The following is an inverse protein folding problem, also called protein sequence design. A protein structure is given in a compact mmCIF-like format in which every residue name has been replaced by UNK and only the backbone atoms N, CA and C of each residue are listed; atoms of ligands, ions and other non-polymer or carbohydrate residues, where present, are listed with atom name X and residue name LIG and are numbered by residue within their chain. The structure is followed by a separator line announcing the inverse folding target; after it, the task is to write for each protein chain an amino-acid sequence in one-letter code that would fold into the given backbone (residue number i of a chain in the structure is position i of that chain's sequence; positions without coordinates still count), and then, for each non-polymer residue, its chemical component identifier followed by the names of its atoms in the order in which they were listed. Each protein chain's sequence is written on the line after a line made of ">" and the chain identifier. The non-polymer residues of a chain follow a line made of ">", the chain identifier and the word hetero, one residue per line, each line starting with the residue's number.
data_IF_662318742127
#
_entry.id   IF_662318742127
#
_cell.length_a   1.000
_cell.length_b   1.000
_cell.length_c   1.000
_cell.angle_alpha   90.00
_cell.angle_beta   90.00
_cell.angle_gamma   90.00
#
_symmetry.space_group_name_H-M   'P 1'
#
loop_
_entity.id
_entity.type
_entity.pdbx_description
1 polymer ?
#
# COMPACT_ATOMS: atom_id res chain seq x y z
N UNK A 1 14.56 -10.44 35.46
CA UNK A 1 13.12 -9.77 35.87
C UNK A 1 12.59 -9.26 34.44
N UNK A 2 11.10 -9.95 34.33
CA UNK A 2 10.28 -9.60 33.28
C UNK A 2 10.04 -8.02 33.69
N UNK A 3 10.23 -7.51 32.26
CA UNK A 3 9.79 -6.21 32.11
C UNK A 3 8.17 -5.63 32.01
N UNK A 4 7.68 -5.58 33.61
CA UNK A 4 6.47 -5.62 33.64
C UNK A 4 5.30 -4.44 32.47
N UNK A 5 6.18 -3.33 32.11
CA UNK A 5 5.41 -2.40 31.53
C UNK A 5 5.25 -3.05 29.91
N UNK A 6 6.44 -4.05 29.09
CA UNK A 6 5.87 -4.65 28.37
C UNK A 6 4.84 -5.88 28.10
N UNK A 7 4.96 -6.20 29.38
CA UNK A 7 3.83 -7.14 29.46
C UNK A 7 2.60 -6.49 29.78
N UNK A 8 2.33 -5.59 29.75
CA UNK A 8 1.26 -4.59 30.23
C UNK A 8 0.64 -3.82 28.87
N UNK A 9 1.95 -3.71 27.93
CA UNK A 9 1.31 -2.88 26.66
C UNK A 9 1.39 -4.23 25.77
N UNK A 10 1.50 -5.32 25.49
CA UNK A 10 1.40 -6.79 24.97
C UNK A 10 -0.04 -7.09 25.60
N UNK A 11 -0.53 -6.91 26.61
CA UNK A 11 -1.71 -7.34 26.51
C UNK A 11 -2.93 -6.48 26.67
N UNK A 12 -2.56 -4.89 26.76
CA UNK A 12 -3.52 -4.14 25.56
C UNK A 12 -3.64 -3.89 24.19
N UNK A 13 -2.77 -4.48 23.68
CA UNK A 13 -2.89 -5.11 22.02
C UNK A 13 -3.28 -6.35 22.06
N UNK A 14 -3.91 -7.27 23.19
CA UNK A 14 -4.72 -8.50 22.76
C UNK A 14 -6.36 -7.94 23.26
N UNK A 15 -6.66 -7.94 22.02
CA UNK A 15 -7.90 -7.95 22.12
C UNK A 15 -9.15 -7.49 23.21
N UNK A 16 -9.13 -5.58 22.24
CA UNK A 16 -9.99 -4.43 22.48
C UNK A 16 -11.63 -5.14 22.25
N UNK A 17 -11.51 -5.60 21.05
CA UNK A 17 -13.19 -5.91 20.33
C UNK A 17 -13.89 -7.29 20.09
N UNK A 18 -13.08 -8.48 20.74
CA UNK A 18 -13.64 -9.62 20.85
C UNK A 18 -14.20 -10.07 19.65
N UNK A 19 -13.58 -9.36 18.03
CA UNK A 19 -14.16 -9.59 16.69
C UNK A 19 -13.36 -10.73 16.18
N UNK A 20 -12.85 -11.75 16.60
CA UNK A 20 -12.32 -12.45 15.90
C UNK A 20 -10.95 -12.12 15.07
N UNK A 21 -10.77 -10.95 14.96
CA UNK A 21 -9.00 -10.37 14.40
C UNK A 21 -8.21 -10.40 14.79
N UNK A 22 -6.80 -11.25 14.75
CA UNK A 22 -5.89 -11.70 15.41
C UNK A 22 -4.92 -10.05 15.07
N UNK A 23 -4.63 -8.96 15.59
CA UNK A 23 -4.22 -7.82 15.25
C UNK A 23 -2.59 -7.87 15.30
N UNK A 24 -2.25 -9.04 16.09
CA UNK A 24 -0.82 -9.11 16.16
C UNK A 24 -0.63 -9.64 14.75
N UNK A 25 -1.08 -10.98 14.34
CA UNK A 25 -0.76 -11.89 13.49
C UNK A 25 -0.96 -10.94 12.30
N UNK A 26 -2.33 -9.97 12.18
CA UNK A 26 -2.22 -8.97 11.36
C UNK A 26 -0.94 -8.01 10.85
N UNK A 27 -0.36 -7.29 12.39
CA UNK A 27 0.66 -6.73 11.89
C UNK A 27 2.04 -7.40 11.78
N UNK A 28 2.02 -8.71 11.99
CA UNK A 28 2.99 -9.22 11.76
C UNK A 28 3.40 -9.86 10.04
N UNK A 29 2.24 -10.21 9.54
CA UNK A 29 2.16 -10.17 8.29
C UNK A 29 2.01 -9.17 7.42
N UNK A 30 2.17 -7.81 7.97
CA UNK A 30 2.05 -5.95 7.49
C UNK A 30 3.78 -6.12 6.90
N UNK A 31 4.33 -6.36 8.48
CA UNK A 31 5.91 -6.34 8.22
C UNK A 31 6.56 -7.07 7.84
N UNK A 32 5.91 -8.32 6.94
CA UNK A 32 6.77 -9.36 6.17
C UNK A 32 6.36 -9.62 5.07
N UNK A 33 5.12 -8.28 4.78
CA UNK A 33 4.33 -9.01 3.36
C UNK A 33 4.52 -7.15 2.36
N UNK A 34 5.10 -6.22 3.04
CA UNK A 34 4.22 -5.04 2.42
C UNK A 34 3.06 -4.68 2.55
N UNK A 35 2.59 -3.67 2.78
CA UNK A 35 1.10 -4.03 3.11
C UNK A 35 0.11 -3.91 2.16
N UNK A 36 -0.35 -5.09 1.34
CA UNK A 36 -1.06 -4.87 0.18
C UNK A 36 -2.69 -5.28 0.77
N UNK A 37 -3.54 -4.85 0.17
CA UNK A 37 -4.82 -4.99 0.41
C UNK A 37 -5.45 -4.97 -1.01
N UNK A 38 -6.37 -5.98 -1.15
CA UNK A 38 -6.97 -5.82 -2.20
C UNK A 38 -8.69 -5.46 -1.95
N UNK A 39 -9.24 -4.61 -2.88
CA UNK A 39 -10.67 -3.69 -2.78
C UNK A 39 -11.74 -4.46 -3.50
N UNK A 40 -12.40 -4.76 -3.39
CA UNK A 40 -13.71 -4.98 -4.70
C UNK A 40 -14.71 -4.53 -4.31
N UNK A 41 -14.93 -3.46 -5.12
CA UNK A 41 -15.96 -2.75 -5.29
C UNK A 41 -17.18 -3.46 -5.31
N UNK A 42 -18.72 -3.26 -4.88
CA UNK A 42 -19.46 -4.43 -5.32
C UNK A 42 -20.81 -3.53 -4.58
N UNK A 43 -21.68 -3.62 -5.73
CA UNK A 43 -22.76 -2.71 -5.42
C UNK A 43 -22.60 -1.30 -5.00
N UNK A 44 -21.25 -0.68 -4.90
CA UNK A 44 -20.68 0.67 -4.83
C UNK A 44 -20.45 0.38 -3.37
N UNK A 45 -20.55 -0.61 -2.85
CA UNK A 45 -19.95 -1.04 -1.35
C UNK A 45 -18.54 -1.91 -1.51
N UNK A 46 -17.33 -0.90 -0.50
CA UNK A 46 -16.02 -1.38 -0.63
C UNK A 46 -16.07 -2.69 0.45
N UNK A 47 -15.39 -3.74 -0.22
CA UNK A 47 -14.83 -4.92 0.50
C UNK A 47 -13.46 -5.03 0.28
N UNK A 48 -12.89 -4.99 1.64
CA UNK A 48 -11.23 -4.89 1.60
C UNK A 48 -10.75 -6.80 1.70
N UNK A 49 -9.79 -7.36 1.24
CA UNK A 49 -9.42 -8.80 1.15
C UNK A 49 -7.86 -8.08 1.63
N UNK A 50 -7.03 -8.86 3.30
CA UNK A 50 -5.99 -9.02 2.79
C UNK A 50 -5.61 -10.11 1.48
N UNK A 51 -4.04 -9.85 1.91
CA UNK A 51 -3.29 -10.66 0.27
C UNK A 51 -3.26 -12.91 1.04
N UNK A 52 -4.59 -12.90 2.11
CA UNK A 52 -4.57 -14.48 2.51
C UNK A 52 -5.58 -15.22 1.82
N UNK A 53 -4.87 -16.59 1.03
CA UNK A 53 -5.85 -17.30 0.55
C UNK A 53 -6.64 -17.19 -0.19
N UNK A 54 -6.95 -17.59 -1.50
CA UNK A 54 -7.79 -18.00 -2.09
C UNK A 54 -9.78 -18.07 -1.50
N UNK A 55 -10.64 -17.26 -2.08
CA UNK A 55 -11.81 -17.69 -2.27
C UNK A 55 -12.13 -17.02 -3.30
N UNK A 56 -12.53 -17.83 -4.46
CA UNK A 56 -12.61 -17.58 -6.12
C UNK A 56 -14.13 -17.19 -5.88
N UNK A 57 -15.17 -16.30 -6.03
CA UNK A 57 -15.99 -15.75 -6.55
C UNK A 57 -16.14 -14.71 -7.19
N UNK A 58 -17.31 -15.48 -8.41
CA UNK A 58 -16.96 -14.35 -9.83
C UNK A 58 -17.60 -12.52 -8.95
N UNK A 59 -16.89 -12.00 -10.14
CA UNK A 59 -17.49 -10.36 -10.43
C UNK A 59 -18.28 -10.09 -10.84
N UNK A 60 -19.47 -9.47 -10.37
CA UNK A 60 -20.36 -9.90 -11.43
C UNK A 60 -20.47 -8.80 -11.81
N UNK A 61 -21.37 -8.53 -13.17
CA UNK A 61 -21.52 -7.93 -14.31
C UNK A 61 -21.94 -6.56 -14.35
N UNK A 62 -20.73 -5.29 -14.48
CA UNK A 62 -21.04 -4.37 -14.87
C UNK A 62 -20.32 -3.38 -14.49
N UNK A 63 -20.48 -3.15 -12.94
CA UNK A 63 -20.08 -2.16 -12.20
C UNK A 63 -19.10 -2.32 -10.85
N UNK A 64 -18.56 -3.69 -10.98
CA UNK A 64 -17.83 -4.27 -10.32
C UNK A 64 -16.47 -4.09 -10.83
N UNK A 65 -15.21 -3.75 -9.74
CA UNK A 65 -14.07 -3.65 -9.85
C UNK A 65 -13.15 -4.51 -9.17
N UNK A 66 -11.91 -4.05 -9.13
CA UNK A 66 -10.97 -4.54 -8.14
C UNK A 66 -9.92 -3.47 -8.65
N UNK A 67 -8.98 -3.25 -7.25
CA UNK A 67 -8.00 -2.72 -7.04
C UNK A 67 -7.15 -3.02 -5.96
N UNK A 68 -6.06 -2.70 -5.98
CA UNK A 68 -4.75 -2.93 -5.01
C UNK A 68 -4.64 -1.93 -4.23
N UNK A 69 -4.37 -1.89 -3.00
CA UNK A 69 -3.48 -0.92 -2.24
C UNK A 69 -1.77 -1.31 -1.81
N UNK A 70 -0.90 -0.74 -2.34
CA UNK A 70 0.20 -1.06 -1.16
C UNK A 70 0.58 0.64 -0.78
N UNK A 71 1.22 0.09 0.34
CA UNK A 71 2.02 1.44 1.42
C UNK A 71 3.41 1.16 1.72
N UNK A 72 3.94 1.85 2.20
CA UNK A 72 5.47 1.90 2.89
C UNK A 72 6.37 0.92 2.21
N UNK A 73 7.11 1.25 1.15
CA UNK A 73 7.84 0.31 0.55
C UNK A 73 9.28 0.62 1.11
N UNK A 74 9.30 1.78 1.79
CA UNK A 74 10.73 2.60 1.91
C UNK A 74 11.81 2.02 0.97
N UNK A 75 11.79 2.39 0.12
CA UNK A 75 12.99 1.96 -1.06
C UNK A 75 14.02 3.00 -0.20
N UNK A 76 15.44 1.93 -0.12
CA UNK A 76 16.64 2.93 0.45
C UNK A 76 16.84 2.15 2.14
N UNK A 77 15.42 2.17 2.67
CA UNK A 77 15.77 0.89 3.93
C UNK A 77 16.29 -0.09 3.59
N UNK A 78 17.15 -0.35 4.97
CA UNK A 78 18.25 -1.52 5.01
C UNK A 78 18.59 -1.50 6.78
N UNK A 79 17.50 -2.37 6.99
CA UNK A 79 17.52 -2.62 8.69
C UNK A 79 17.44 -3.74 8.81
N UNK A 80 17.51 -4.50 9.85
CA UNK A 80 17.45 -6.19 10.53
C UNK A 80 15.52 -6.21 10.11
N UNK A 81 14.82 -5.41 10.36
CA UNK A 81 13.40 -5.62 10.35
C UNK A 81 12.96 -6.02 8.81
N UNK A 82 13.87 -5.50 8.00
CA UNK A 82 13.52 -5.69 6.41
C UNK A 82 14.66 -4.86 5.90
N UNK A 83 15.76 -6.18 5.80
CA UNK A 83 17.04 -5.80 5.31
C UNK A 83 16.98 -5.32 3.74
N UNK A 84 16.14 -6.15 2.92
CA UNK A 84 15.72 -5.79 1.46
C UNK A 84 14.23 -5.56 1.04
N UNK A 85 13.81 -4.44 1.16
CA UNK A 85 12.46 -4.09 0.38
C UNK A 85 12.18 -4.03 -0.85
N UNK A 86 13.27 -3.93 -1.43
CA UNK A 86 13.20 -3.89 -2.76
C UNK A 86 12.67 -5.65 -3.39
N UNK A 87 13.31 -6.57 -2.67
CA UNK A 87 12.91 -7.70 -2.62
C UNK A 87 11.75 -7.96 -2.68
N UNK A 88 11.03 -7.34 -1.25
CA UNK A 88 9.44 -7.37 -0.73
C UNK A 88 8.92 -6.97 -1.40
N UNK A 89 9.15 -5.34 -2.10
CA UNK A 89 8.05 -4.96 -3.28
C UNK A 89 7.68 -5.88 -4.49
N UNK A 90 9.12 -6.13 -4.89
CA UNK A 90 9.34 -7.22 -6.10
C UNK A 90 8.17 -8.36 -6.08
N UNK A 91 8.22 -8.70 -4.42
CA UNK A 91 7.09 -10.04 -4.03
C UNK A 91 5.83 -9.78 -3.84
N UNK A 92 5.80 -8.26 -3.87
CA UNK A 92 4.03 -8.03 -3.52
C UNK A 92 3.88 -8.01 -4.96
N UNK A 93 4.60 -7.39 -5.94
CA UNK A 93 4.58 -7.33 -7.52
C UNK A 93 3.98 -8.16 -7.84
N UNK A 94 5.00 -9.36 -7.60
CA UNK A 94 4.84 -10.73 -7.94
C UNK A 94 3.41 -11.24 -7.82
N UNK A 95 2.73 -11.18 -6.65
CA UNK A 95 2.31 -11.85 -6.56
C UNK A 95 0.38 -10.74 -6.70
N UNK A 96 0.27 -9.87 -7.00
CA UNK A 96 -0.41 -8.69 -8.15
C UNK A 96 -0.72 -9.43 -9.10
N UNK A 97 0.55 -9.70 -9.90
CA UNK A 97 0.45 -10.03 -10.82
C UNK A 97 0.13 -11.66 -11.34
N UNK A 98 0.03 -12.45 -10.12
CA UNK A 98 0.02 -13.95 -10.25
C UNK A 98 -1.71 -13.98 -9.54
N UNK A 99 -2.00 -12.90 -9.28
CA UNK A 99 -3.87 -12.92 -8.82
C UNK A 99 -4.56 -13.24 -10.63
N UNK A 100 -5.93 -14.26 -10.30
CA UNK A 100 -7.02 -15.01 -10.55
C UNK A 100 -7.77 -13.74 -12.01
N UNK A 101 -7.54 -12.47 -11.73
CA UNK A 101 -8.07 -11.25 -12.40
C UNK A 101 -7.00 -10.35 -12.21
N UNK A 102 -6.87 -9.28 -13.07
CA UNK A 102 -6.00 -7.99 -13.22
C UNK A 102 -6.75 -6.95 -12.62
N UNK A 103 -6.58 -6.49 -11.22
CA UNK A 103 -6.71 -5.21 -10.95
C UNK A 103 -6.93 -4.21 -11.76
N UNK A 104 -7.43 -2.91 -11.85
CA UNK A 104 -7.88 -2.65 -12.78
C UNK A 104 -7.02 -0.67 -12.68
N UNK A 105 -6.85 -0.95 -11.67
CA UNK A 105 -5.56 0.22 -11.10
C UNK A 105 -4.90 -0.38 -9.34
N UNK A 106 -3.82 0.37 -9.57
CA UNK A 106 -2.93 0.01 -7.97
C UNK A 106 -2.62 1.68 -7.49
N UNK A 107 -2.98 1.70 -5.86
CA UNK A 107 -2.98 2.68 -5.42
C UNK A 107 -1.73 2.23 -4.30
N UNK A 108 -0.53 3.45 -4.41
CA UNK A 108 0.24 3.79 -3.56
C UNK A 108 0.25 4.48 -2.79
N UNK A 109 0.00 4.34 -0.79
CA UNK A 109 -0.46 5.06 -0.19
C UNK A 109 0.53 5.92 0.70
N UNK A 110 1.84 5.91 0.17
CA UNK A 110 2.53 6.56 1.01
C UNK A 110 3.89 5.86 1.38
N UNK A 111 4.80 6.64 1.84
CA UNK A 111 6.51 6.12 1.93
C UNK A 111 7.09 4.98 0.78
N UNK A 112 7.26 5.97 -0.57
CA UNK A 112 7.61 5.15 -1.70
C UNK A 112 9.14 4.66 -1.27
N UNK A 113 9.56 5.89 -0.78
CA UNK A 113 10.90 6.41 -0.52
C UNK A 113 11.18 6.18 1.25
N UNK A 114 12.84 6.15 1.44
CA UNK A 114 13.24 5.70 2.59
C UNK A 114 13.76 7.60 3.00
N UNK A 115 14.46 8.25 2.03
CA UNK A 115 15.15 9.42 2.05
C UNK A 115 14.64 10.66 0.89
N UNK A 116 13.76 10.47 0.52
CA UNK A 116 13.05 10.96 -0.43
C UNK A 116 14.55 11.56 -1.70
N UNK A 117 15.24 10.22 -2.03
CA UNK A 117 16.77 10.13 -2.97
C UNK A 117 16.22 9.95 -4.04
N UNK A 118 16.33 10.39 -5.06
CA UNK A 118 16.24 10.38 -6.70
C UNK A 118 16.56 8.77 -7.14
N UNK A 119 17.51 8.19 -6.86
CA UNK A 119 17.69 6.79 -6.67
C UNK A 119 16.79 5.85 -6.37
N UNK A 120 16.43 6.46 -5.12
CA UNK A 120 15.16 5.40 -4.38
C UNK A 120 13.85 5.13 -4.89
N UNK A 121 13.59 6.52 -5.59
CA UNK A 121 12.87 6.51 -6.61
C UNK A 121 12.56 5.62 -8.10
N UNK A 122 14.08 5.85 -8.68
CA UNK A 122 13.92 4.92 -9.54
C UNK A 122 14.35 3.92 -9.22
N UNK A 123 14.41 3.48 -8.23
CA UNK A 123 14.91 1.69 -8.02
C UNK A 123 12.96 1.18 -7.87
N UNK A 124 12.05 2.25 -7.27
CA UNK A 124 10.62 2.13 -7.44
C UNK A 124 10.07 1.53 -8.48
N UNK A 125 10.26 2.70 -9.29
CA UNK A 125 10.18 2.83 -10.66
C UNK A 125 10.27 1.83 -11.11
N UNK A 126 11.45 1.23 -11.41
CA UNK A 126 12.04 -0.31 -11.84
C UNK A 126 11.17 -1.36 -11.31
N UNK A 127 11.09 -1.44 -10.02
CA UNK A 127 10.21 -2.60 -9.50
C UNK A 127 8.62 -2.60 -10.35
N UNK A 128 7.63 -1.39 -9.90
CA UNK A 128 6.59 -1.10 -10.35
C UNK A 128 6.41 -1.36 -11.75
N UNK A 129 7.25 -0.74 -13.07
CA UNK A 129 7.39 -1.61 -14.16
C UNK A 129 6.80 -3.30 -14.55
N UNK A 130 7.64 -3.97 -13.36
CA UNK A 130 7.15 -4.97 -13.47
C UNK A 130 5.46 -5.53 -12.98
N UNK A 131 5.00 -4.33 -13.03
CA UNK A 131 3.21 -4.62 -12.61
C UNK A 131 2.47 -4.88 -13.86
N UNK A 132 2.02 -5.81 -13.98
CA UNK A 132 0.89 -6.30 -15.01
C UNK A 132 -0.04 -4.72 -15.30
N UNK A 133 -0.60 -4.25 -14.08
CA UNK A 133 -1.75 -3.34 -13.67
C UNK A 133 -0.68 -1.84 -14.32
N UNK A 134 -0.86 -1.52 -14.73
CA UNK A 134 -0.21 -0.06 -15.78
C UNK A 134 -0.68 1.47 -14.67
N UNK A 135 -1.52 1.13 -14.99
CA UNK A 135 -2.22 2.11 -14.01
C UNK A 135 -1.96 2.44 -12.45
N UNK A 136 -1.20 3.16 -12.00
CA UNK A 136 -1.26 3.47 -10.53
C UNK A 136 -1.45 4.81 -10.23
N UNK A 137 -1.70 5.10 -8.96
CA UNK A 137 -2.49 6.26 -8.25
C UNK A 137 -0.95 6.10 -7.17
N UNK A 138 -0.30 7.42 -6.54
CA UNK A 138 0.13 7.86 -6.00
C UNK A 138 -0.31 8.91 -4.61
N UNK A 139 -0.07 8.45 -3.30
CA UNK A 139 0.01 10.18 -2.78
C UNK A 139 1.13 9.60 -1.79
N UNK A 140 1.53 11.06 -1.35
CA UNK A 140 3.64 10.94 -0.88
C UNK A 140 2.64 10.64 0.62
N UNK A 141 3.88 9.95 1.67
CA UNK A 141 4.13 9.85 2.63
C UNK A 141 5.32 10.98 3.23
N UNK A 142 5.42 10.87 4.58
CA UNK A 142 6.33 12.04 5.32
C UNK A 142 7.95 11.77 4.70
N UNK A 143 8.56 9.79 4.51
CA UNK A 143 9.59 9.41 4.08
C UNK A 143 9.50 10.51 2.56
N UNK A 144 8.73 10.51 2.00
CA UNK A 144 8.64 11.05 0.38
C UNK A 144 9.21 12.63 0.47
N UNK A 145 8.90 13.23 1.20
CA UNK A 145 9.23 14.66 1.51
C UNK A 145 10.04 15.22 2.77
N UNK A 146 11.26 14.11 2.97
CA UNK A 146 12.38 14.58 3.69
C UNK A 146 13.36 15.76 3.23
N UNK A 147 14.24 15.16 1.74
CA UNK A 147 14.99 15.73 1.12
C UNK A 147 14.64 17.13 0.63
N UNK A 148 13.55 17.46 0.39
CA UNK A 148 13.59 18.75 -0.55
C UNK A 148 12.27 19.01 -0.81
N UNK A 149 11.05 18.65 0.27
CA UNK A 149 9.75 19.40 0.70
C UNK A 149 8.77 18.69 -0.38
N UNK A 150 9.56 17.15 -1.12
CA UNK A 150 8.63 16.78 -2.19
C UNK A 150 8.38 17.27 -3.25
N UNK A 151 9.66 17.95 -3.90
CA UNK A 151 9.51 18.10 -5.02
C UNK A 151 10.17 17.25 -6.15
N UNK A 152 10.96 16.16 -5.47
CA UNK A 152 11.39 14.88 -6.72
C UNK A 152 10.14 13.96 -6.23
N UNK A 153 9.36 13.96 -5.51
CA UNK A 153 8.30 13.29 -5.90
C UNK A 153 7.41 14.00 -6.86
N UNK A 154 6.90 15.27 -6.94
CA UNK A 154 6.03 15.94 -7.40
C UNK A 154 6.72 16.00 -9.28
N UNK A 155 7.77 16.00 -9.07
CA UNK A 155 8.47 16.12 -10.53
C UNK A 155 7.59 14.79 -11.32
N UNK A 156 7.97 13.50 -10.63
CA UNK A 156 7.54 12.54 -10.96
C UNK A 156 6.01 11.77 -10.93
N UNK A 157 5.60 12.38 -10.10
CA UNK A 157 4.26 11.78 -9.61
C UNK A 157 3.06 12.84 -9.97
N UNK A 158 3.37 13.73 -9.72
CA UNK A 158 2.63 15.09 -9.96
C UNK A 158 1.38 15.10 -10.33
N UNK A 159 2.34 15.03 -11.67
CA UNK A 159 1.33 15.03 -13.33
C UNK A 159 -0.33 15.24 -12.86
N UNK A 160 -0.97 16.38 -13.05
CA UNK A 160 -2.52 15.79 -12.92
C UNK A 160 -3.00 15.95 -11.64
N UNK A 161 -1.87 16.34 -10.79
CA UNK A 161 -2.36 17.03 -9.33
C UNK A 161 -2.71 18.01 -9.19
N UNK A 162 -2.43 18.36 -7.43
CA UNK A 162 -3.42 19.83 -7.36
C UNK A 162 -2.45 20.23 -5.73
N UNK A 163 -1.58 21.19 -5.62
CA UNK A 163 -0.96 21.73 -4.58
C UNK A 163 0.19 20.50 -4.26
N UNK A 164 0.45 20.02 -2.96
CA UNK A 164 1.43 19.26 -2.95
C UNK A 164 1.14 17.34 -3.07
N UNK A 165 -0.20 17.32 -4.30
CA UNK A 165 -0.02 16.24 -4.66
C UNK A 165 -1.30 15.82 -4.67
N UNK A 166 -2.58 16.65 -3.87
CA UNK A 166 -3.78 15.77 -3.71
C UNK A 166 -4.29 15.74 -5.45
N UNK A 167 -5.15 15.05 -4.89
CA UNK A 167 -6.04 14.91 -6.71
C UNK A 167 -7.56 13.96 -6.17
N UNK A 168 -8.28 14.11 -7.09
CA UNK A 168 -9.40 13.05 -7.51
C UNK A 168 -9.49 12.54 -8.55
N UNK A 169 -10.19 11.39 -8.47
CA UNK A 169 -10.61 10.80 -10.01
C UNK A 169 -11.97 9.71 -9.99
N UNK A 170 -12.60 9.65 -11.06
CA UNK A 170 -14.26 8.34 -10.67
C UNK A 170 -13.75 7.30 -11.66
N UNK A 171 -13.86 6.31 -10.63
CA UNK A 171 -13.73 5.01 -11.48
C UNK A 171 -14.89 4.18 -11.68
N UNK A 172 -15.91 3.34 -12.88
CA UNK A 172 -16.72 2.90 -12.61
C UNK A 172 -18.24 3.41 -11.12
N UNK A 173 -18.25 4.90 -11.52
CA UNK A 173 -19.28 5.48 -10.54
C UNK A 173 -18.97 5.61 -9.20
N UNK A 174 -17.47 5.20 -8.87
CA UNK A 174 -16.83 5.64 -7.24
C UNK A 174 -15.92 6.85 -7.51
N UNK A 175 -15.93 7.89 -6.71
CA UNK A 175 -15.12 8.65 -6.75
C UNK A 175 -13.63 8.67 -5.62
N UNK A 176 -12.80 8.71 -5.96
CA UNK A 176 -11.50 8.22 -5.33
C UNK A 176 -11.02 10.09 -5.22
N UNK A 177 -10.67 10.12 -3.78
CA UNK A 177 -9.61 11.48 -3.20
C UNK A 177 -9.15 11.07 -2.26
N UNK A 178 -7.27 11.14 -3.34
CA UNK A 178 -5.98 10.97 -2.61
C UNK A 178 -5.59 12.29 -1.71
N UNK A 179 -5.38 12.27 -0.94
CA UNK A 179 -5.20 13.74 0.36
C UNK A 179 -3.98 13.40 0.65
N UNK A 180 -3.23 14.60 0.85
CA UNK A 180 -2.03 14.82 1.41
C UNK A 180 -2.03 15.34 2.72
N UNK A 181 -1.70 14.46 3.62
CA UNK A 181 -1.44 15.11 4.93
C UNK A 181 -0.13 15.25 5.92
N UNK A 182 0.67 15.41 4.79
CA UNK A 182 2.35 15.86 5.47
C UNK A 182 3.10 16.90 5.15
#
# INVERSE_FOLDING_TARGET
>A
MPNKQQDFIDQQLQDLNNDGVDRRGFLKCMAWAGTGLVWTMRGGIPVSRAFAKNSGRDAGKGTDFTFVQISDSHIGFSKPANPDVTATLQTAINKINSMPYKPDFIIHTGDLSQLSKPSEFDTLDQVLKGAATKQIYFVPGEHDMLSDNGDEYLQRYGKGTKGNGWYSFDHKGVHFVGLVNV
#
